data_IF_518689375526
#
_entry.id   IF_518689375526
#
_cell.length_a   1.000
_cell.length_b   1.000
_cell.length_c   1.000
_cell.angle_alpha   90.00
_cell.angle_beta   90.00
_cell.angle_gamma   90.00
#
_symmetry.space_group_name_H-M   'P 1'
#
loop_
_entity.id
_entity.type
_entity.pdbx_description
1 polymer ?
#
# COMPACT_ATOMS: atom_id res chain seq x y z
N UNK A 1 9.60 -0.21 12.21
CA UNK A 1 10.15 -0.01 11.01
C UNK A 1 8.51 0.74 10.84
N UNK A 2 9.02 1.76 9.82
CA UNK A 2 8.10 2.13 8.93
C UNK A 2 7.38 1.70 7.80
N UNK A 3 6.27 1.16 7.12
CA UNK A 3 5.71 0.60 6.23
C UNK A 3 4.24 1.52 5.92
N UNK A 4 5.10 1.99 4.39
CA UNK A 4 3.74 2.93 4.08
C UNK A 4 3.31 2.00 2.61
N UNK A 5 1.44 2.81 3.13
CA UNK A 5 0.70 1.84 2.46
C UNK A 5 0.48 2.96 1.14
N UNK A 6 0.00 2.56 -0.29
CA UNK A 6 0.16 3.20 -0.62
C UNK A 6 -0.82 2.83 -2.26
N UNK A 7 -1.40 4.29 -3.22
CA UNK A 7 -2.20 3.44 -3.88
C UNK A 7 -2.01 4.06 -5.10
N UNK A 8 -2.19 3.52 -6.38
CA UNK A 8 -2.18 4.05 -7.83
C UNK A 8 -2.86 4.73 -8.75
N UNK A 9 -2.90 5.55 -9.33
CA UNK A 9 -4.23 6.53 -9.76
C UNK A 9 -4.38 6.14 -10.88
N UNK A 10 -5.07 6.72 -11.84
CA UNK A 10 -4.98 6.40 -13.09
C UNK A 10 -4.17 6.88 -14.19
N UNK A 11 -3.10 7.85 -13.96
CA UNK A 11 -2.01 8.06 -14.30
C UNK A 11 -0.84 7.29 -13.79
N UNK A 12 -1.17 6.63 -13.01
CA UNK A 12 0.15 5.41 -12.85
C UNK A 12 0.80 5.65 -11.84
N UNK A 13 0.54 6.83 -10.90
CA UNK A 13 1.14 8.14 -9.68
C UNK A 13 1.11 7.17 -8.73
N UNK A 14 1.34 6.91 -7.88
CA UNK A 14 1.59 6.22 -6.40
C UNK A 14 1.44 7.32 -5.12
N UNK A 15 0.48 7.51 -4.33
CA UNK A 15 -0.06 8.48 -3.32
C UNK A 15 -0.22 7.64 -2.02
N UNK A 16 0.60 7.94 -1.19
CA UNK A 16 0.95 7.60 0.25
C UNK A 16 -0.73 8.14 1.14
N UNK A 17 -1.00 7.03 1.65
CA UNK A 17 -2.39 6.85 2.27
C UNK A 17 -2.22 6.86 3.80
N UNK A 18 -0.85 5.74 4.69
CA UNK A 18 -0.91 5.93 5.91
C UNK A 18 0.00 5.18 5.99
N UNK A 19 0.82 4.75 7.62
CA UNK A 19 1.94 3.92 7.23
C UNK A 19 1.50 3.24 9.18
N UNK A 20 2.17 2.13 8.73
CA UNK A 20 2.15 0.93 10.06
C UNK A 20 3.62 0.87 10.14
N UNK A 21 3.77 0.02 11.51
CA UNK A 21 4.39 -0.56 12.33
C UNK A 21 5.26 -1.81 11.80
N UNK A 22 3.52 -2.48 11.70
CA UNK A 22 3.91 -3.70 11.51
C UNK A 22 3.62 -4.28 9.83
N UNK A 23 4.26 -5.17 9.09
CA UNK A 23 3.98 -5.66 8.15
C UNK A 23 2.77 -6.36 7.72
N UNK A 24 2.20 -7.33 9.04
CA UNK A 24 1.06 -7.43 8.77
C UNK A 24 0.04 -6.86 8.72
N UNK A 25 -0.18 -5.66 9.30
CA UNK A 25 -0.93 -4.66 9.72
C UNK A 25 -1.40 -4.00 8.12
N UNK A 26 -0.19 -3.61 7.92
CA UNK A 26 -0.08 -3.02 6.79
C UNK A 26 -0.70 -3.66 5.85
N UNK A 27 -0.24 -4.61 5.51
CA UNK A 27 -1.22 -5.98 4.15
C UNK A 27 -2.50 -5.75 4.57
N UNK A 28 -2.79 -6.23 5.55
CA UNK A 28 -4.74 -6.05 6.25
C UNK A 28 -5.51 -5.13 5.72
N UNK A 29 -4.54 -3.87 5.73
CA UNK A 29 -5.16 -2.30 5.79
C UNK A 29 -5.01 -2.61 4.19
N UNK A 30 -4.31 -2.64 3.74
CA UNK A 30 -3.96 -2.64 1.84
C UNK A 30 -4.58 -3.74 1.37
N UNK A 31 -4.90 -4.66 1.74
CA UNK A 31 -5.98 -6.06 0.82
C UNK A 31 -7.32 -4.94 1.17
N UNK A 32 -7.71 -4.33 2.58
CA UNK A 32 -8.99 -4.39 2.58
C UNK A 32 -9.45 -2.91 1.59
N UNK A 33 -8.27 -2.42 1.38
CA UNK A 33 -8.65 -0.75 0.73
C UNK A 33 -8.78 -1.13 -1.04
N UNK A 34 -7.84 -1.95 -1.44
CA UNK A 34 -7.47 -2.37 -2.71
C UNK A 34 -9.00 -3.49 -3.40
N UNK A 35 -9.30 -3.96 -2.58
CA UNK A 35 -11.01 -4.34 -2.50
C UNK A 35 -12.11 -3.92 -2.14
N UNK A 36 -12.16 -2.88 -1.48
CA UNK A 36 -13.33 -1.58 -1.66
C UNK A 36 -13.14 -0.58 -2.57
N UNK A 37 -11.88 -0.34 -3.32
CA UNK A 37 -11.90 0.96 -3.96
C UNK A 37 -11.33 0.12 -5.58
N UNK A 38 -11.02 -0.55 -5.29
CA UNK A 38 -10.96 -1.63 -6.84
C UNK A 38 -9.44 -1.07 -7.35
N UNK A 39 -8.57 -0.22 -7.00
CA UNK A 39 -7.66 0.58 -6.84
C UNK A 39 -6.19 -0.74 -6.76
N UNK A 40 -4.99 -0.36 -7.15
CA UNK A 40 -4.03 -1.02 -6.87
C UNK A 40 -2.96 -0.48 -6.01
N UNK A 41 -2.87 -1.22 -4.66
CA UNK A 41 -2.17 -0.66 -4.08
C UNK A 41 -0.78 -1.32 -3.18
N UNK A 42 -0.12 -0.62 -2.72
CA UNK A 42 1.47 -1.18 -2.73
C UNK A 42 1.86 -1.02 -0.83
N UNK A 43 2.78 -2.04 -0.85
CA UNK A 43 3.77 -1.65 0.42
C UNK A 43 4.71 -1.72 0.49
N UNK A 44 5.42 -0.56 0.97
CA UNK A 44 6.53 0.23 0.56
C UNK A 44 7.62 0.21 2.24
N UNK A 45 8.98 0.25 2.50
CA UNK A 45 9.51 0.73 3.09
C UNK A 45 9.88 2.11 3.32
N UNK A 46 10.06 2.92 4.34
CA UNK A 46 10.65 4.33 4.23
C UNK A 46 11.89 4.56 3.27
N UNK A 47 12.59 3.55 3.03
CA UNK A 47 13.46 3.50 1.80
C UNK A 47 13.03 3.52 0.90
N UNK A 48 11.98 3.22 0.21
CA UNK A 48 11.41 2.87 -0.80
C UNK A 48 11.31 1.59 -1.48
N UNK A 49 11.66 0.45 -0.75
CA UNK A 49 11.55 -1.01 -0.37
C UNK A 49 10.59 -1.73 -0.80
N UNK A 50 10.01 -1.75 -2.51
CA UNK A 50 9.07 -2.91 -2.43
C UNK A 50 8.65 -4.24 -1.82
N UNK A 51 7.66 -4.03 -0.75
CA UNK A 51 7.14 -5.28 0.10
C UNK A 51 6.38 -5.98 -0.62
N UNK A 52 5.44 -5.56 -0.68
CA UNK A 52 4.01 -6.28 -2.03
C UNK A 52 3.63 -5.41 -2.64
N UNK A 53 2.88 -6.04 -3.47
CA UNK A 53 1.89 -5.31 -4.62
C UNK A 53 0.47 -6.18 -4.37
N UNK A 54 -0.65 -5.19 -4.53
CA UNK A 54 -1.99 -5.80 -4.01
C UNK A 54 -2.94 -5.15 -5.37
N UNK A 55 -3.35 -6.04 -5.91
CA UNK A 55 -4.33 -5.68 -7.04
C UNK A 55 -5.81 -6.27 -6.85
N UNK A 56 -6.83 -4.95 -7.24
CA UNK A 56 -8.16 -5.48 -6.69
C UNK A 56 -8.78 -7.01 -7.27
#
# INVERSE_FOLDING_TARGET
MTINIEWQDQFGRWHHIQSKQNQADAFRVAQRLAKSTHKRHRLVTSKGELLDLLDS
#
